data_IF_342227354023
#
_entry.id   IF_342227354023
#
_cell.length_a   1.000
_cell.length_b   1.000
_cell.length_c   1.000
_cell.angle_alpha   90.00
_cell.angle_beta   90.00
_cell.angle_gamma   90.00
#
_symmetry.space_group_name_H-M   'P 1'
#
loop_
_entity.id
_entity.type
_entity.pdbx_description
1 polymer ?
#
# COMPACT_ATOMS: atom_id res chain seq x y z
N UNK A 1 20.57 -49.21 36.07
CA UNK A 1 21.26 -48.04 36.52
C UNK A 1 22.96 -48.39 35.77
N UNK A 2 22.86 -48.00 34.69
CA UNK A 2 24.47 -48.67 34.09
C UNK A 2 25.51 -47.38 34.57
N UNK A 3 26.52 -47.69 35.34
CA UNK A 3 27.74 -46.68 35.03
C UNK A 3 28.75 -47.37 34.03
N UNK A 4 29.26 -46.35 33.07
CA UNK A 4 29.90 -46.78 32.21
C UNK A 4 31.54 -45.71 32.75
N UNK A 5 32.25 -47.35 33.26
CA UNK A 5 33.40 -46.55 33.35
C UNK A 5 34.64 -46.74 32.10
N UNK A 6 34.30 -46.02 31.18
CA UNK A 6 35.78 -45.72 30.21
C UNK A 6 37.07 -45.45 30.64
N UNK A 7 37.96 -46.03 31.14
CA UNK A 7 39.55 -46.56 31.16
C UNK A 7 40.34 -46.12 29.89
N UNK A 8 41.22 -44.57 29.89
CA UNK A 8 42.07 -44.43 28.55
C UNK A 8 43.14 -43.76 29.16
N UNK A 9 44.23 -44.75 29.25
CA UNK A 9 45.42 -44.32 29.74
C UNK A 9 46.43 -43.81 28.29
N UNK A 10 46.81 -42.46 28.62
CA UNK A 10 48.59 -42.47 27.99
C UNK A 10 48.72 -40.58 28.23
N UNK A 11 49.90 -40.58 29.51
CA UNK A 11 50.61 -39.76 28.99
C UNK A 11 49.96 -38.81 30.55
N UNK A 12 50.86 -38.97 31.85
CA UNK A 12 50.74 -38.53 32.98
C UNK A 12 50.45 -36.75 32.58
N UNK A 13 49.33 -36.13 33.42
CA UNK A 13 48.97 -35.25 34.23
C UNK A 13 47.60 -35.30 35.20
N UNK A 14 47.65 -35.63 36.14
CA UNK A 14 46.29 -35.58 36.84
C UNK A 14 45.95 -33.96 37.20
N UNK A 15 44.80 -33.69 36.78
CA UNK A 15 44.17 -32.67 36.76
C UNK A 15 42.73 -32.75 37.19
N UNK A 16 43.01 -32.72 38.54
CA UNK A 16 41.37 -33.21 39.45
C UNK A 16 40.87 -31.46 39.39
N UNK A 17 39.97 -31.90 38.57
CA UNK A 17 38.51 -31.27 37.74
C UNK A 17 37.45 -31.19 39.41
N UNK A 18 37.74 -30.70 39.92
CA UNK A 18 36.20 -30.45 40.81
C UNK A 18 34.90 -29.75 40.38
N UNK A 19 34.25 -30.67 40.51
CA UNK A 19 32.73 -30.70 39.64
C UNK A 19 32.66 -29.56 40.41
N UNK A 20 32.47 -28.11 39.83
CA UNK A 20 31.50 -27.16 40.17
C UNK A 20 30.55 -27.65 39.85
N UNK A 21 29.28 -27.08 40.76
CA UNK A 21 27.90 -26.94 40.59
C UNK A 21 27.49 -26.54 39.33
N UNK A 22 26.65 -27.37 39.18
CA UNK A 22 25.48 -26.78 37.66
C UNK A 22 24.83 -25.57 38.42
N UNK A 23 25.17 -24.58 38.61
CA UNK A 23 24.40 -23.08 37.83
C UNK A 23 23.69 -22.84 36.91
N UNK A 24 22.79 -22.93 37.53
CA UNK A 24 21.18 -22.46 36.13
C UNK A 24 22.20 -21.41 34.99
N UNK A 25 22.45 -21.86 33.54
CA UNK A 25 22.64 -21.10 32.49
C UNK A 25 21.46 -19.86 32.31
N UNK A 26 21.92 -18.63 32.73
CA UNK A 26 20.87 -17.34 32.74
C UNK A 26 20.25 -17.59 31.41
N UNK A 27 19.00 -17.63 31.69
CA UNK A 27 18.32 -17.60 30.12
C UNK A 27 18.56 -16.31 29.22
N UNK A 28 18.92 -16.38 28.30
CA UNK A 28 19.21 -14.36 27.79
C UNK A 28 18.28 -14.21 27.71
N UNK A 29 18.46 -12.84 28.83
CA UNK A 29 17.47 -12.07 29.10
C UNK A 29 17.11 -11.65 27.59
N UNK A 30 15.73 -11.55 27.69
CA UNK A 30 15.02 -10.83 26.67
C UNK A 30 14.87 -9.63 26.67
N UNK A 31 15.64 -9.20 25.91
CA UNK A 31 16.20 -7.57 25.62
C UNK A 31 14.44 -7.00 25.86
N UNK A 32 14.65 -5.98 26.33
CA UNK A 32 13.43 -5.43 26.81
C UNK A 32 13.12 -4.34 26.10
N UNK A 33 13.73 -4.04 24.69
CA UNK A 33 13.83 -3.84 23.58
C UNK A 33 12.01 -3.98 22.72
N UNK A 34 11.59 -4.89 23.40
CA UNK A 34 9.86 -5.55 22.74
C UNK A 34 9.11 -4.31 23.24
N UNK A 35 9.63 -3.13 23.88
CA UNK A 35 8.56 -1.98 24.18
C UNK A 35 8.71 -0.60 22.72
N UNK A 36 9.38 -1.00 22.20
CA UNK A 36 9.86 0.05 20.68
C UNK A 36 9.32 -0.43 19.36
N UNK A 37 8.75 -1.97 19.50
CA UNK A 37 8.56 -2.23 18.27
C UNK A 37 7.26 -1.69 17.86
N UNK A 38 6.13 -1.93 18.66
CA UNK A 38 4.47 -1.54 18.41
C UNK A 38 4.69 -0.14 17.77
N UNK A 39 5.09 1.06 17.73
CA UNK A 39 5.26 2.33 17.11
C UNK A 39 6.15 2.05 15.48
N UNK A 40 6.76 1.22 15.20
CA UNK A 40 7.08 1.33 13.64
C UNK A 40 6.04 0.21 13.25
N UNK A 41 5.21 -1.04 13.45
CA UNK A 41 4.53 -1.67 12.91
C UNK A 41 2.84 -0.53 12.79
N UNK A 42 2.74 0.11 13.81
CA UNK A 42 1.72 0.67 14.01
C UNK A 42 1.70 2.19 12.73
N UNK A 43 3.01 2.70 12.75
CA UNK A 43 3.46 3.65 11.65
C UNK A 43 3.37 3.45 9.94
N UNK A 44 4.14 2.22 10.29
CA UNK A 44 3.81 1.26 8.34
C UNK A 44 2.58 0.98 8.40
N UNK A 45 1.46 0.79 9.03
CA UNK A 45 0.52 0.13 8.67
C UNK A 45 -0.42 1.57 8.58
N UNK A 46 -0.25 2.91 9.35
CA UNK A 46 -0.90 3.78 8.56
C UNK A 46 -0.44 4.23 7.65
N UNK A 47 0.59 3.97 7.20
CA UNK A 47 1.24 4.13 6.14
C UNK A 47 0.66 3.59 5.13
N UNK A 48 0.76 2.48 5.07
CA UNK A 48 -0.10 1.43 4.38
C UNK A 48 -1.68 1.47 4.22
N UNK A 49 -2.60 1.45 5.57
CA UNK A 49 -3.82 2.01 5.09
C UNK A 49 -4.23 3.28 4.39
N UNK A 50 -3.25 3.91 4.52
CA UNK A 50 -3.63 5.68 3.63
C UNK A 50 -3.25 5.19 2.35
N UNK A 51 -2.17 4.57 1.59
CA UNK A 51 -1.76 4.47 0.42
C UNK A 51 -2.64 3.48 -0.14
N UNK A 52 -2.56 2.25 0.37
CA UNK A 52 -3.58 1.30 -0.42
C UNK A 52 -5.37 1.94 -0.43
N UNK A 53 -5.68 2.70 0.44
CA UNK A 53 -7.23 2.71 0.34
C UNK A 53 -7.14 4.32 -0.86
N UNK A 54 -6.09 4.83 -0.71
CA UNK A 54 -6.11 5.97 -1.86
C UNK A 54 -6.06 5.46 -3.12
N UNK A 55 -5.07 4.66 -3.21
CA UNK A 55 -4.52 4.19 -4.54
C UNK A 55 -6.06 3.29 -5.16
N UNK A 56 -6.98 2.01 -4.20
CA UNK A 56 -8.28 1.93 -4.52
C UNK A 56 -9.23 3.16 -4.88
N UNK A 57 -9.13 4.41 -4.26
CA UNK A 57 -10.02 5.12 -4.88
C UNK A 57 -9.50 5.73 -5.98
N UNK A 58 -8.29 6.08 -6.42
CA UNK A 58 -7.87 6.93 -7.93
C UNK A 58 -8.53 5.49 -8.53
N UNK A 59 -7.99 4.29 -8.42
CA UNK A 59 -8.57 3.65 -9.66
C UNK A 59 -9.81 3.30 -9.72
N UNK A 60 -10.45 3.74 -8.81
CA UNK A 60 -12.45 3.36 -8.74
C UNK A 60 -12.53 5.43 -9.94
N UNK A 61 -11.97 5.99 -9.38
CA UNK A 61 -12.42 7.37 -10.09
C UNK A 61 -11.88 7.30 -11.28
N UNK A 62 -10.40 6.75 -11.93
CA UNK A 62 -10.13 6.08 -13.49
C UNK A 62 -11.01 5.47 -14.11
N UNK A 63 -11.54 4.46 -13.48
CA UNK A 63 -12.51 3.85 -14.17
C UNK A 63 -13.60 4.69 -14.20
N UNK A 64 -14.49 5.15 -13.66
CA UNK A 64 -15.58 6.09 -13.85
C UNK A 64 -14.92 7.55 -14.61
N UNK A 65 -14.04 7.47 -14.92
CA UNK A 65 -13.20 8.33 -15.87
C UNK A 65 -13.34 7.99 -17.20
N UNK A 66 -12.81 6.96 -16.91
CA UNK A 66 -13.08 6.05 -18.34
C UNK A 66 -14.34 5.65 -19.31
N UNK A 67 -15.37 5.05 -18.16
CA UNK A 67 -16.94 4.97 -18.53
C UNK A 67 -17.78 5.97 -19.25
N UNK A 68 -17.34 7.48 -18.37
CA UNK A 68 -17.46 8.56 -18.62
C UNK A 68 -17.25 8.85 -20.09
N UNK A 69 -15.84 8.61 -20.47
CA UNK A 69 -15.46 8.68 -21.38
C UNK A 69 -16.59 8.32 -22.73
N UNK A 70 -16.46 7.03 -22.69
CA UNK A 70 -16.63 5.60 -23.57
C UNK A 70 -18.77 6.05 -23.90
N UNK A 71 -19.33 6.46 -22.87
CA UNK A 71 -21.00 6.14 -22.67
C UNK A 71 -21.34 7.16 -22.05
N UNK A 72 -21.95 8.12 -21.95
CA UNK A 72 -22.45 9.13 -21.77
C UNK A 72 -23.66 8.79 -21.08
N UNK A 73 -24.45 9.17 -19.84
CA UNK A 73 -24.98 8.73 -19.21
C UNK A 73 -26.89 8.54 -19.54
N UNK A 74 -26.64 8.92 -20.91
CA UNK A 74 -28.22 8.47 -21.71
C UNK A 74 -28.41 6.94 -21.77
N UNK A 75 -27.52 5.85 -21.41
CA UNK A 75 -28.26 4.59 -21.44
C UNK A 75 -27.26 3.79 -19.95
N UNK A 76 -28.50 3.43 -19.63
CA UNK A 76 -28.11 2.87 -17.66
C UNK A 76 -27.40 1.37 -18.28
N UNK A 77 -27.83 0.58 -18.60
CA UNK A 77 -28.04 -0.70 -19.11
C UNK A 77 -26.70 -0.94 -19.70
N UNK A 78 -25.93 -0.07 -20.40
CA UNK A 78 -24.79 -0.11 -21.38
C UNK A 78 -23.96 0.70 -20.21
N UNK A 79 -23.93 1.46 -19.37
CA UNK A 79 -23.34 1.80 -18.48
C UNK A 79 -22.61 0.85 -17.48
N UNK A 80 -23.70 -0.09 -16.50
CA UNK A 80 -23.67 -0.99 -15.71
C UNK A 80 -22.51 -1.67 -16.77
N UNK A 81 -23.15 -2.21 -17.43
CA UNK A 81 -22.23 -3.52 -18.27
C UNK A 81 -20.47 -3.21 -18.59
N UNK A 82 -20.37 -1.47 -18.94
CA UNK A 82 -19.04 -1.60 -18.71
C UNK A 82 -18.67 -1.42 -17.62
N UNK A 83 -19.49 -0.52 -16.97
CA UNK A 83 -19.35 -0.64 -15.57
C UNK A 83 -18.54 -2.09 -14.70
N UNK A 84 -19.26 -2.95 -15.08
CA UNK A 84 -19.10 -4.51 -14.73
C UNK A 84 -17.16 -4.98 -15.27
N UNK A 85 -17.27 -4.36 -16.50
CA UNK A 85 -15.98 -5.13 -17.17
C UNK A 85 -14.95 -4.22 -16.19
N UNK A 86 -14.88 -2.97 -15.90
CA UNK A 86 -13.58 -2.00 -15.91
C UNK A 86 -13.83 -2.22 -14.07
N UNK A 87 -14.75 -2.95 -13.16
CA UNK A 87 -14.41 -3.80 -12.16
C UNK A 87 -14.18 -4.89 -12.00
N UNK A 88 -13.84 -5.76 -13.31
CA UNK A 88 -13.83 -6.95 -13.33
C UNK A 88 -12.43 -6.95 -12.68
N UNK A 89 -12.21 -8.41 -11.86
CA UNK A 89 -10.30 -8.53 -11.75
C UNK A 89 -9.33 -8.72 -12.47
N UNK A 90 -9.33 -8.69 -13.42
CA UNK A 90 -8.63 -8.87 -14.48
C UNK A 90 -8.22 -7.80 -15.25
N UNK A 91 -9.27 -6.57 -14.94
CA UNK A 91 -8.90 -5.36 -15.26
C UNK A 91 -8.56 -4.35 -14.55
N UNK A 92 -7.00 -4.62 -14.40
CA UNK A 92 -5.90 -4.51 -13.28
C UNK A 92 -5.94 -2.72 -13.09
N UNK A 93 -5.63 -1.77 -12.18
CA UNK A 93 -5.31 -0.69 -12.12
C UNK A 93 -4.02 -0.21 -13.18
N UNK A 94 -3.09 -1.67 -13.88
CA UNK A 94 -2.27 -1.01 -15.35
C UNK A 94 -3.15 -1.15 -16.29
N UNK A 95 -4.03 -1.48 -16.61
CA UNK A 95 -5.37 -2.03 -17.82
C UNK A 95 -5.78 -0.50 -17.90
N UNK A 96 -6.49 0.28 -16.61
CA UNK A 96 -7.13 1.29 -17.06
C UNK A 96 -6.20 1.97 -16.93
N UNK A 97 -4.97 2.63 -16.71
CA UNK A 97 -4.09 3.66 -17.47
C UNK A 97 -3.63 3.24 -18.69
N UNK A 98 -3.93 2.30 -19.20
CA UNK A 98 -2.74 1.63 -19.95
C UNK A 98 -3.99 2.15 -21.34
N UNK A 99 -5.05 1.82 -20.60
CA UNK A 99 -6.39 2.48 -21.62
C UNK A 99 -6.58 4.06 -21.37
N UNK A 100 -6.55 4.76 -20.28
CA UNK A 100 -6.35 6.14 -20.71
C UNK A 100 -5.66 6.23 -21.40
N UNK A 101 -3.98 5.71 -21.27
CA UNK A 101 -2.97 6.36 -22.28
C UNK A 101 -3.40 5.86 -23.51
N UNK A 102 -4.07 4.55 -24.31
CA UNK A 102 -4.54 4.44 -25.54
C UNK A 102 -5.52 5.44 -26.63
N UNK A 103 -6.33 6.17 -25.32
CA UNK A 103 -7.08 7.00 -25.74
C UNK A 103 -7.22 8.17 -26.58
N UNK A 104 -6.95 8.55 -27.48
CA UNK A 104 -6.64 9.86 -28.53
C UNK A 104 -6.87 10.84 -27.75
N UNK A 105 -8.14 11.02 -27.33
CA UNK A 105 -9.14 12.21 -26.31
C UNK A 105 -8.07 12.42 -25.35
N UNK A 106 -7.42 11.63 -24.62
CA UNK A 106 -6.87 11.77 -23.33
C UNK A 106 -5.36 12.17 -23.65
N UNK A 107 -4.99 12.53 -24.75
CA UNK A 107 -3.56 12.76 -24.60
C UNK A 107 -3.98 14.16 -25.11
N UNK A 108 -5.03 14.60 -25.60
CA UNK A 108 -5.09 15.95 -26.18
C UNK A 108 -5.22 16.96 -24.88
N UNK A 109 -5.61 16.63 -23.67
CA UNK A 109 -6.22 16.99 -22.54
C UNK A 109 -4.57 17.82 -21.72
N UNK A 110 -4.44 19.14 -22.00
CA UNK A 110 -3.30 20.44 -21.45
C UNK A 110 -3.13 19.68 -19.36
N UNK A 111 -3.75 18.61 -19.07
CA UNK A 111 -2.94 17.99 -17.92
C UNK A 111 -2.60 16.92 -18.35
N UNK A 112 -2.61 16.08 -19.17
CA UNK A 112 -1.96 15.01 -19.57
C UNK A 112 -1.16 14.16 -18.65
N UNK A 113 0.52 14.52 -19.24
CA UNK A 113 1.68 14.71 -18.83
C UNK A 113 1.52 14.60 -17.42
N UNK A 114 1.06 14.98 -16.38
CA UNK A 114 0.72 15.25 -14.73
C UNK A 114 -0.20 14.21 -14.61
N UNK A 115 -1.16 13.93 -15.11
CA UNK A 115 -1.94 13.46 -14.52
C UNK A 115 -1.36 11.74 -14.77
N UNK A 116 -0.23 11.31 -15.85
CA UNK A 116 0.20 10.08 -16.45
C UNK A 116 1.23 9.69 -15.23
N UNK A 117 1.98 10.96 -15.11
CA UNK A 117 2.88 10.94 -14.20
C UNK A 117 2.27 10.60 -12.39
N UNK A 118 1.49 10.83 -12.45
CA UNK A 118 0.60 10.69 -11.09
C UNK A 118 0.23 9.75 -11.01
N UNK A 119 -0.31 9.22 -12.02
CA UNK A 119 -1.23 7.63 -11.90
C UNK A 119 0.08 6.44 -12.13
N UNK A 120 0.92 7.01 -12.93
CA UNK A 120 2.27 6.02 -12.20
C UNK A 120 2.76 6.29 -11.00
N UNK A 121 2.97 7.19 -10.51
CA UNK A 121 3.29 7.36 -9.13
C UNK A 121 2.28 6.54 -7.91
N UNK A 122 0.81 6.40 -7.81
CA UNK A 122 0.30 5.91 -7.18
C UNK A 122 0.57 4.18 -7.49
N UNK A 123 0.74 3.85 -8.83
CA UNK A 123 0.69 2.57 -9.04
C UNK A 123 1.60 1.73 -8.87
N UNK A 124 3.15 2.32 -9.05
CA UNK A 124 4.02 2.03 -8.49
C UNK A 124 4.27 1.52 -6.91
N UNK A 125 4.16 2.87 -6.23
CA UNK A 125 4.06 3.16 -4.71
C UNK A 125 3.12 1.84 -3.71
N UNK A 126 1.95 1.80 -4.71
CA UNK A 126 0.69 0.67 -4.30
C UNK A 126 1.64 -0.55 -4.63
N UNK A 127 2.06 -1.45 -5.64
CA UNK A 127 2.33 -2.14 -5.92
C UNK A 127 3.83 -2.72 -4.66
N UNK A 128 4.42 -1.79 -4.98
CA UNK A 128 5.67 -1.62 -4.01
C UNK A 128 5.28 -2.29 -2.67
N UNK A 129 3.95 -1.77 -2.13
CA UNK A 129 3.33 -2.20 -0.55
C UNK A 129 2.46 -3.47 -1.11
N UNK A 130 2.27 -4.05 -1.99
CA UNK A 130 1.42 -5.31 -2.16
C UNK A 130 2.27 -6.36 -1.64
N UNK A 131 3.77 -6.73 -1.84
CA UNK A 131 4.73 -7.85 -1.15
C UNK A 131 5.37 -7.32 -0.72
N UNK A 132 5.33 -7.21 0.72
CA UNK A 132 6.82 -6.73 1.82
C UNK A 132 6.90 -7.37 2.86
N UNK A 133 7.84 -6.77 3.39
CA UNK A 133 8.47 -8.05 4.65
C UNK A 133 9.00 -6.16 5.69
N UNK A 134 8.94 -6.23 6.57
CA UNK A 134 9.25 -5.35 7.63
C UNK A 134 10.89 -5.53 7.57
N UNK A 135 11.60 -4.21 7.48
CA UNK A 135 13.04 -4.84 7.81
C UNK A 135 13.76 -3.64 8.86
N UNK A 136 13.19 -3.11 9.25
CA UNK A 136 13.20 -1.91 10.64
C UNK A 136 13.05 -0.88 10.02
N UNK A 137 13.88 0.28 11.28
CA UNK A 137 13.88 1.88 11.13
C UNK A 137 15.17 1.80 10.26
N UNK A 138 15.20 3.29 9.01
CA UNK A 138 16.27 3.56 8.33
C UNK A 138 17.54 3.81 9.81
N UNK A 139 18.56 3.46 8.92
CA UNK A 139 19.93 3.20 9.93
C UNK A 139 20.44 4.76 10.36
N UNK A 140 19.76 5.37 9.59
CA UNK A 140 20.20 7.22 9.72
C UNK A 140 18.87 7.77 10.32
N UNK A 141 17.82 7.63 10.51
CA UNK A 141 16.52 8.29 10.45
C UNK A 141 15.67 7.91 10.82
N UNK A 142 15.46 7.40 12.36
CA UNK A 142 14.06 6.60 12.85
C UNK A 142 12.84 6.84 12.21
N UNK A 143 12.36 7.65 11.79
CA UNK A 143 10.98 8.49 11.00
C UNK A 143 11.16 7.74 9.53
N UNK A 144 11.91 7.03 9.22
CA UNK A 144 12.23 6.08 8.13
C UNK A 144 11.72 4.68 8.50
N UNK A 145 10.76 4.11 7.72
CA UNK A 145 10.54 2.75 7.80
C UNK A 145 11.02 1.84 6.65
N UNK A 146 11.96 1.11 7.08
CA UNK A 146 12.95 0.51 5.29
C UNK A 146 11.69 -1.42 5.59
N UNK A 147 11.17 -0.96 4.22
CA UNK A 147 10.43 -2.18 3.70
C UNK A 147 10.85 -2.82 2.88
N UNK A 148 10.80 -3.90 2.79
CA UNK A 148 11.68 -4.78 1.74
C UNK A 148 10.79 -5.81 0.67
N UNK A 149 10.66 -6.22 -0.27
CA UNK A 149 9.53 -7.10 -1.55
C UNK A 149 10.59 -7.98 -1.51
N UNK A 150 10.02 -9.19 -1.12
CA UNK A 150 10.90 -10.71 -0.70
C UNK A 150 11.00 -11.36 -2.20
N UNK A 151 10.07 -11.04 -3.19
CA UNK A 151 10.32 -11.52 -4.51
C UNK A 151 11.06 -10.81 -5.15
N UNK A 152 11.36 -9.24 -5.30
CA UNK A 152 12.10 -8.53 -6.33
C UNK A 152 13.20 -8.07 -5.23
N UNK A 153 13.61 -8.70 -4.36
CA UNK A 153 14.93 -7.76 -3.27
C UNK A 153 15.28 -6.45 -3.04
N UNK A 154 13.77 -5.93 -3.52
CA UNK A 154 13.83 -4.30 -3.56
C UNK A 154 13.50 -3.75 -2.40
N UNK A 155 14.40 -3.45 -1.70
CA UNK A 155 14.19 -1.89 -0.70
C UNK A 155 13.58 -0.79 -1.00
N UNK A 156 12.48 -0.27 -0.08
CA UNK A 156 11.94 0.96 -0.41
C UNK A 156 11.61 1.57 1.22
N UNK A 157 12.18 2.76 1.00
CA UNK A 157 12.17 3.20 2.47
C UNK A 157 10.91 4.37 2.37
N UNK A 158 9.82 4.14 3.46
CA UNK A 158 9.14 5.10 3.68
C UNK A 158 9.04 5.88 5.15
N UNK A 159 8.92 7.55 4.46
CA UNK A 159 8.80 8.73 5.14
C UNK A 159 7.58 9.23 5.02
N UNK A 160 7.85 10.67 5.66
CA UNK A 160 6.62 11.74 5.75
C UNK A 160 6.40 12.39 4.57
N UNK A 161 7.89 12.59 3.52
CA UNK A 161 7.81 12.89 2.20
C UNK A 161 7.10 12.28 0.88
N UNK A 162 7.55 10.93 0.96
CA UNK A 162 6.78 10.34 0.66
C UNK A 162 5.42 10.10 0.59
N UNK A 163 4.69 10.32 1.81
CA UNK A 163 3.09 10.00 2.19
C UNK A 163 2.86 12.22 1.70
N UNK A 164 3.52 12.80 2.21
CA UNK A 164 3.47 13.84 1.14
C UNK A 164 2.75 14.22 -0.17
N UNK A 165 4.03 13.42 -1.12
CA UNK A 165 4.09 13.47 -2.66
C UNK A 165 3.00 12.50 -3.11
N UNK A 166 2.67 11.23 -2.10
CA UNK A 166 1.27 10.63 -2.44
C UNK A 166 -0.28 11.22 -2.43
N UNK A 167 -0.10 11.96 -1.00
CA UNK A 167 -1.32 12.66 -0.93
C UNK A 167 -1.09 14.06 -2.28
N UNK A 168 -0.30 14.55 -2.55
CA UNK A 168 -0.31 15.43 -3.26
C UNK A 168 -0.62 15.07 -4.70
N UNK A 169 -0.20 14.28 -5.27
CA UNK A 169 -0.47 13.04 -6.48
C UNK A 169 -2.29 12.87 -6.02
N UNK A 170 -2.34 12.12 -5.41
CA UNK A 170 -4.19 11.79 -4.71
C UNK A 170 -5.08 13.07 -5.00
N UNK A 171 -4.60 14.27 -4.45
CA UNK A 171 -5.34 15.60 -4.51
C UNK A 171 -5.72 15.41 -5.99
N UNK A 172 -4.43 15.91 -6.54
CA UNK A 172 -4.18 16.24 -8.03
C UNK A 172 -5.20 14.73 -8.91
N UNK A 173 -5.56 14.03 -9.13
CA UNK A 173 -5.53 13.25 -9.74
C UNK A 173 -7.44 13.63 -8.99
N UNK A 174 -7.78 13.03 -8.12
CA UNK A 174 -9.21 13.25 -7.45
C UNK A 174 -10.41 14.86 -8.12
N UNK A 175 -9.06 15.64 -8.20
CA UNK A 175 -9.61 16.69 -8.80
C UNK A 175 -9.70 16.77 -9.75
N UNK A 176 -8.96 16.05 -10.88
CA UNK A 176 -8.98 15.64 -12.40
C UNK A 176 -9.66 15.14 -12.63
N UNK A 177 -10.41 13.75 -12.11
CA UNK A 177 -11.59 12.89 -12.42
C UNK A 177 -12.78 13.37 -11.56
N UNK A 178 -12.95 14.62 -11.22
CA UNK A 178 -13.87 15.09 -10.62
C UNK A 178 -14.76 14.48 -9.68
N UNK A 179 -13.67 13.86 -8.86
CA UNK A 179 -14.05 12.89 -7.22
C UNK A 179 -13.85 13.61 -5.88
N UNK A 180 -15.26 14.57 -6.73
CA UNK A 180 -15.17 16.03 -5.47
C UNK A 180 -15.56 15.47 -4.11
N UNK A 181 -16.45 14.47 -4.04
CA UNK A 181 -17.01 14.12 -2.67
C UNK A 181 -15.61 13.56 -1.78
N UNK A 182 -14.89 12.87 -2.30
CA UNK A 182 -13.70 12.07 -1.90
C UNK A 182 -12.37 13.12 -1.22
N UNK A 183 -12.47 14.14 -2.30
CA UNK A 183 -11.57 15.26 -1.84
C UNK A 183 -12.00 16.70 -0.71
N UNK A 184 -13.39 16.28 -0.96
CA UNK A 184 -13.95 17.24 0.73
C UNK A 184 -14.04 16.36 1.78
N UNK A 185 -14.52 14.83 1.67
CA UNK A 185 -14.55 14.10 2.83
C UNK A 185 -12.46 14.12 3.17
N UNK A 186 -11.81 13.60 2.63
CA UNK A 186 -10.65 13.45 3.12
C UNK A 186 -9.71 14.58 2.94
N UNK A 187 -9.81 15.66 2.61
CA UNK A 187 -8.85 16.97 2.75
C UNK A 187 -9.83 18.22 2.90
N UNK A 188 -10.98 18.21 3.04
CA UNK A 188 -11.56 19.28 3.27
C UNK A 188 -12.01 20.43 1.96
N UNK A 189 -11.71 19.82 1.27
CA UNK A 189 -11.46 20.48 -0.45
C UNK A 189 -13.09 20.80 -0.64
N UNK A 190 -13.78 21.94 -0.88
CA UNK A 190 -15.03 21.85 -1.56
C UNK A 190 -14.63 22.49 -3.23
N UNK A 191 -14.95 22.14 -4.33
CA UNK A 191 -15.17 22.33 -5.63
C UNK A 191 -15.83 23.11 -5.99
N UNK A 192 -16.16 24.30 -6.11
CA UNK A 192 -17.37 25.55 -5.98
C UNK A 192 -18.02 25.24 -7.80
N UNK A 193 -17.30 24.74 -8.48
CA UNK A 193 -17.68 25.04 -10.01
C UNK A 193 -18.28 23.51 -10.47
N UNK A 194 -19.07 22.87 -9.66
CA UNK A 194 -19.78 21.55 -10.28
C UNK A 194 -21.50 21.58 -10.22
N UNK A 195 -21.95 21.44 -11.04
CA UNK A 195 -23.22 21.25 -11.12
C UNK A 195 -23.46 20.12 -9.61
N UNK A 196 -24.93 20.27 -9.00
CA UNK A 196 -25.35 19.29 -7.97
C UNK A 196 -25.65 17.93 -8.28
N UNK A 197 -26.35 17.89 -9.91
CA UNK A 197 -26.37 16.58 -10.08
C UNK A 197 -25.39 15.57 -10.96
N UNK A 198 -24.41 15.89 -11.27
CA UNK A 198 -23.17 15.66 -11.35
C UNK A 198 -22.52 15.29 -10.13
N UNK A 199 -22.69 15.41 -9.16
CA UNK A 199 -21.99 15.16 -7.58
C UNK A 199 -22.72 14.10 -7.23
N UNK A 200 -24.13 14.17 -7.04
CA UNK A 200 -24.92 13.35 -7.21
C UNK A 200 -24.92 11.94 -7.58
N UNK A 201 -24.61 12.30 -8.97
CA UNK A 201 -24.44 10.30 -9.66
C UNK A 201 -22.95 9.64 -9.66
N UNK A 202 -21.85 10.86 -8.98
CA UNK A 202 -20.56 10.16 -8.57
C UNK A 202 -20.86 9.83 -7.62
N UNK A 203 -21.65 10.30 -5.88
CA UNK A 203 -21.95 9.67 -5.20
C UNK A 203 -22.77 8.16 -4.86
N UNK A 204 -23.78 8.12 -5.55
CA UNK A 204 -24.46 7.03 -6.30
C UNK A 204 -23.62 6.11 -6.80
N UNK A 205 -22.61 6.45 -7.79
CA UNK A 205 -21.79 5.50 -8.68
C UNK A 205 -20.49 5.39 -7.20
N UNK A 206 -20.12 5.82 -6.32
CA UNK A 206 -19.46 4.83 -5.17
C UNK A 206 -20.04 4.58 -4.36
N UNK A 207 -21.47 4.53 -4.12
CA UNK A 207 -22.16 3.73 -3.35
C UNK A 207 -22.45 2.57 -4.15
N UNK A 208 -22.93 2.27 -5.21
CA UNK A 208 -23.23 0.79 -5.84
C UNK A 208 -21.87 0.46 -5.68
N UNK A 209 -20.45 0.67 -5.75
CA UNK A 209 -19.29 0.21 -6.20
C UNK A 209 -19.19 -0.50 -4.72
N UNK A 210 -19.62 -0.24 -3.54
CA UNK A 210 -19.24 -0.66 -1.97
C UNK A 210 -20.32 -1.96 -1.76
N UNK A 211 -21.66 -1.95 -2.90
CA UNK A 211 -22.38 -3.19 -2.74
C UNK A 211 -21.96 -4.48 -3.44
N UNK A 212 -21.38 -4.11 -4.79
CA UNK A 212 -20.46 -5.03 -5.66
C UNK A 212 -19.60 -5.97 -5.12
N UNK A 213 -19.10 -5.98 -3.56
CA UNK A 213 -17.83 -6.63 -3.10
C UNK A 213 -18.37 -7.36 -2.04
N UNK A 214 -20.01 -7.60 -1.94
CA UNK A 214 -20.91 -8.49 -0.91
C UNK A 214 -21.06 -9.76 -1.51
N UNK A 215 -21.09 -9.93 -2.99
CA UNK A 215 -21.27 -10.95 -3.43
C UNK A 215 -19.86 -11.33 -3.83
#
# INVERSE_FOLDING_TARGET
MHRIIIAGSSNGRTAVFEAANEGSIPSPAVDTNMLKDENIEEKLDWYRGKILSGASEIEKSLGWRLRTYFFPTSNINASIFYQSILNASYFTFERKIALYQKIPYFKKLRNYAQVINSLRFIQKLRNELAHWELLGYGTKNRDEIIIYNPVTFKKRRLNKRIIEEFIAHDKRLLKFFGWNYKLESKYGIKNKNISNSRTIEIREFARLLRYSKRI
#
